data_IF_931728936463
#
_entry.id   IF_931728936463
#
_cell.length_a   1.000
_cell.length_b   1.000
_cell.length_c   1.000
_cell.angle_alpha   90.00
_cell.angle_beta   90.00
_cell.angle_gamma   90.00
#
_symmetry.space_group_name_H-M   'P 1'
#
loop_
_entity.id
_entity.type
_entity.pdbx_description
1 polymer ?
#
# COMPACT_ATOMS: atom_id res chain seq x y z
N UNK A 1 53.88 -54.46 -15.28
CA UNK A 1 53.14 -55.05 -15.74
C UNK A 1 51.70 -54.09 -15.92
N UNK A 2 51.27 -54.12 -17.16
CA UNK A 2 49.67 -53.70 -17.43
C UNK A 2 48.80 -54.05 -16.83
N UNK A 3 48.01 -53.07 -16.03
CA UNK A 3 46.70 -52.90 -16.42
C UNK A 3 45.71 -52.19 -15.56
N UNK A 4 45.28 -51.64 -16.30
CA UNK A 4 44.48 -50.38 -16.18
C UNK A 4 42.72 -50.25 -15.78
N UNK A 5 42.18 -49.66 -15.07
CA UNK A 5 40.72 -49.19 -15.48
C UNK A 5 39.87 -48.32 -14.48
N UNK A 6 39.58 -47.09 -15.65
CA UNK A 6 38.30 -46.62 -15.19
C UNK A 6 37.65 -45.83 -13.93
N UNK A 7 37.82 -44.53 -14.17
CA UNK A 7 36.74 -44.06 -12.76
C UNK A 7 36.47 -42.29 -13.03
N UNK A 8 35.78 -42.18 -14.02
CA UNK A 8 35.23 -41.02 -14.02
C UNK A 8 33.76 -40.80 -13.99
N UNK A 9 34.00 -39.45 -13.51
CA UNK A 9 32.25 -38.69 -12.47
C UNK A 9 31.50 -39.19 -11.33
N UNK A 10 30.96 -38.52 -10.97
CA UNK A 10 30.67 -36.91 -10.60
C UNK A 10 31.01 -37.12 -8.89
N UNK A 11 30.91 -35.70 -8.62
CA UNK A 11 30.46 -34.53 -8.79
C UNK A 11 31.02 -33.54 -8.05
N UNK A 12 30.84 -32.16 -8.29
CA UNK A 12 31.03 -30.73 -7.84
C UNK A 12 29.26 -30.41 -7.22
N UNK A 13 29.26 -29.88 -6.13
CA UNK A 13 28.25 -29.17 -5.43
C UNK A 13 28.67 -28.13 -5.20
N UNK A 14 27.85 -27.53 -6.23
CA UNK A 14 27.11 -25.97 -6.58
C UNK A 14 26.37 -25.98 -4.99
N UNK A 15 26.47 -25.36 -3.67
CA UNK A 15 25.53 -24.97 -2.89
C UNK A 15 25.37 -23.87 -3.64
N UNK A 16 24.05 -23.69 -4.40
CA UNK A 16 23.61 -22.53 -4.56
C UNK A 16 22.84 -21.98 -3.64
N UNK A 17 23.48 -21.16 -2.48
CA UNK A 17 22.55 -20.46 -1.71
C UNK A 17 21.75 -19.69 -2.02
N UNK A 18 20.37 -20.15 -1.48
CA UNK A 18 19.19 -19.61 -2.22
C UNK A 18 19.12 -18.25 -0.94
N UNK A 19 19.12 -17.46 -1.36
CA UNK A 19 19.19 -16.23 -0.74
C UNK A 19 17.16 -15.78 -0.21
N UNK A 20 17.00 -16.43 0.51
CA UNK A 20 15.25 -16.27 0.78
C UNK A 20 15.45 -14.76 1.43
N UNK A 21 15.01 -13.91 0.01
CA UNK A 21 14.83 -12.60 0.39
C UNK A 21 12.90 -12.67 0.99
N UNK A 22 13.59 -12.90 2.23
CA UNK A 22 12.53 -12.53 3.22
C UNK A 22 12.00 -11.63 3.08
N UNK A 23 10.38 -11.34 2.78
CA UNK A 23 10.55 -9.60 2.59
C UNK A 23 9.89 -8.81 3.51
N UNK A 24 10.80 -7.94 3.67
CA UNK A 24 10.93 -6.57 4.72
C UNK A 24 9.67 -5.79 3.30
N UNK A 25 8.78 -5.45 3.26
CA UNK A 25 8.39 -4.06 3.45
C UNK A 25 8.73 -3.62 2.90
N UNK A 26 8.93 -2.93 2.19
CA UNK A 26 10.03 -2.00 2.13
C UNK A 26 9.18 -0.45 3.10
N UNK A 27 10.12 0.15 3.91
CA UNK A 27 9.26 1.26 4.36
C UNK A 27 8.42 2.18 3.63
N UNK A 28 7.23 2.59 3.76
CA UNK A 28 6.68 3.35 3.00
C UNK A 28 7.56 4.35 3.41
N UNK A 29 7.90 5.38 1.74
CA UNK A 29 8.62 6.46 1.52
C UNK A 29 7.31 7.71 1.26
N UNK A 30 7.49 8.39 2.68
CA UNK A 30 6.35 9.23 1.79
C UNK A 30 6.71 10.38 1.16
N UNK A 31 7.59 10.44 0.77
CA UNK A 31 8.00 11.06 -0.14
C UNK A 31 7.17 11.05 -1.88
N UNK A 32 6.65 9.46 -1.68
CA UNK A 32 6.52 8.75 -3.15
C UNK A 32 5.10 8.83 -2.85
N UNK A 33 4.22 9.06 -1.58
CA UNK A 33 3.10 8.85 -1.84
C UNK A 33 1.79 10.26 -2.41
N UNK A 34 2.72 11.34 -2.75
CA UNK A 34 1.69 12.19 -3.71
C UNK A 34 2.06 11.85 -4.77
N UNK A 35 0.20 12.05 -5.86
CA UNK A 35 0.40 11.22 -7.04
C UNK A 35 -1.63 11.15 -7.38
N UNK A 36 -2.43 10.42 -7.65
CA UNK A 36 -3.16 10.04 -8.27
C UNK A 36 -3.73 8.80 -7.82
N UNK A 37 -4.63 8.46 -7.27
CA UNK A 37 -4.79 6.66 -7.07
C UNK A 37 -6.74 6.31 -7.54
N UNK A 38 -6.88 5.51 -8.27
CA UNK A 38 -8.05 5.35 -8.84
C UNK A 38 -8.63 3.75 -8.14
N UNK A 39 -9.80 3.92 -8.04
CA UNK A 39 -10.37 2.33 -7.69
C UNK A 39 -11.14 2.26 -8.94
N UNK A 40 -11.39 0.47 -9.34
CA UNK A 40 -12.47 0.07 -10.46
C UNK A 40 -13.64 0.28 -10.33
N UNK A 41 -14.07 1.14 -9.21
CA UNK A 41 -15.36 1.72 -8.86
C UNK A 41 -15.72 2.83 -9.42
N UNK A 42 -14.51 3.77 -9.59
CA UNK A 42 -14.55 4.77 -10.45
C UNK A 42 -13.75 6.27 -8.80
N UNK A 43 -14.19 5.37 -7.29
CA UNK A 43 -13.31 6.34 -6.82
C UNK A 43 -12.30 6.70 -7.09
N UNK A 44 -11.76 8.16 -6.92
CA UNK A 44 -10.29 8.80 -6.60
C UNK A 44 -10.18 9.46 -5.52
N UNK A 45 -8.54 9.18 -5.27
CA UNK A 45 -7.91 10.23 -4.07
C UNK A 45 -7.04 10.83 -4.74
N UNK A 46 -6.40 11.89 -4.79
CA UNK A 46 -5.17 12.71 -5.19
C UNK A 46 -4.49 13.40 -3.74
N UNK A 47 -2.90 12.46 -3.44
CA UNK A 47 -2.75 13.22 -2.46
C UNK A 47 -1.14 14.34 -3.13
N UNK A 48 -1.74 15.63 -2.58
CA UNK A 48 -0.59 16.82 -2.84
C UNK A 48 1.00 16.48 -2.70
N UNK A 49 1.93 17.39 -3.53
CA UNK A 49 2.99 16.93 -2.75
C UNK A 49 3.11 18.39 -0.88
N UNK A 50 1.86 19.31 -1.15
CA UNK A 50 1.96 20.47 -0.35
C UNK A 50 1.06 19.94 1.10
N UNK A 51 0.73 18.49 1.39
CA UNK A 51 0.11 17.95 2.45
C UNK A 51 -1.53 17.85 2.41
N UNK A 52 -2.17 18.57 0.94
CA UNK A 52 -3.22 18.46 0.91
C UNK A 52 -3.82 17.78 -0.34
N UNK A 53 -5.47 16.96 0.36
CA UNK A 53 -5.97 15.89 -0.65
C UNK A 53 -7.21 16.22 -1.34
N UNK A 54 -7.71 15.91 -1.96
CA UNK A 54 -9.12 16.07 -2.67
C UNK A 54 -9.51 14.41 -2.68
N UNK A 55 -10.77 14.12 -2.60
CA UNK A 55 -11.22 12.70 -2.50
C UNK A 55 -12.90 13.28 -3.55
N UNK A 56 -12.49 12.13 -3.98
CA UNK A 56 -14.02 11.86 -5.22
C UNK A 56 -14.84 10.45 -5.34
N UNK A 57 -15.94 10.12 -5.64
CA UNK A 57 -16.80 8.85 -5.28
C UNK A 57 -16.16 8.19 -4.57
N UNK A 58 -15.59 8.31 -3.44
CA UNK A 58 -14.66 7.48 -2.49
C UNK A 58 -16.30 6.58 -1.57
N UNK A 59 -15.49 4.87 -1.97
CA UNK A 59 -16.39 4.34 -0.27
C UNK A 59 -16.02 4.08 0.36
N UNK A 60 -16.06 4.84 1.83
CA UNK A 60 -16.15 4.42 3.26
C UNK A 60 -16.37 3.65 3.98
N UNK A 61 -17.55 3.29 3.29
CA UNK A 61 -18.23 2.24 4.08
C UNK A 61 -19.23 1.36 3.33
N UNK A 62 -19.35 -0.12 3.08
CA UNK A 62 -19.63 -0.83 2.45
C UNK A 62 -21.39 -0.62 2.88
N UNK A 63 -22.27 -0.78 1.81
CA UNK A 63 -23.88 -0.20 1.74
C UNK A 63 -24.10 0.95 1.94
N UNK A 64 -23.01 2.38 1.75
CA UNK A 64 -23.30 3.47 1.95
C UNK A 64 -22.74 4.63 0.37
N UNK A 65 -23.80 4.97 -0.17
CA UNK A 65 -23.17 6.02 -1.31
C UNK A 65 -21.91 6.33 -1.25
N UNK A 66 -21.16 6.78 -2.48
CA UNK A 66 -20.07 7.11 -2.56
C UNK A 66 -19.79 8.77 -2.24
N UNK A 67 -18.92 9.40 -1.39
CA UNK A 67 -18.59 10.83 -1.09
C UNK A 67 -17.28 11.18 -1.86
N UNK A 68 -17.69 13.06 -1.65
CA UNK A 68 -16.33 13.18 -2.04
C UNK A 68 -16.16 14.40 -0.71
N UNK A 69 -14.96 14.80 -0.77
CA UNK A 69 -14.36 15.38 0.90
C UNK A 69 -13.16 15.55 0.79
N UNK A 70 -12.61 17.11 1.12
CA UNK A 70 -10.76 17.10 0.74
C UNK A 70 -10.41 18.01 2.31
N UNK A 71 -9.06 17.94 2.35
CA UNK A 71 -8.65 18.64 3.64
C UNK A 71 -6.79 18.46 3.90
N UNK A 72 -6.57 18.06 4.24
CA UNK A 72 -4.67 18.11 4.86
C UNK A 72 -4.66 16.31 5.00
N UNK A 73 -3.33 16.41 5.09
CA UNK A 73 -3.16 14.49 5.40
C UNK A 73 -1.83 14.67 5.60
N UNK A 74 -1.57 14.03 6.26
CA UNK A 74 -0.26 13.61 7.33
C UNK A 74 0.23 11.81 7.73
N UNK A 75 1.36 11.77 7.03
CA UNK A 75 2.08 10.68 7.34
C UNK A 75 2.90 10.40 8.62
N UNK A 76 1.93 9.63 9.90
CA UNK A 76 2.64 8.93 10.94
C UNK A 76 3.90 7.90 11.00
N UNK A 77 4.99 8.10 10.77
CA UNK A 77 6.05 6.78 10.71
C UNK A 77 5.53 5.91 11.87
N UNK A 78 5.02 4.62 11.13
CA UNK A 78 4.63 3.49 12.32
C UNK A 78 5.71 2.64 12.66
N UNK A 79 6.53 3.18 14.14
CA UNK A 79 6.94 2.42 14.50
C UNK A 79 6.86 1.19 15.45
N UNK A 80 5.26 0.46 14.89
CA UNK A 80 4.71 -0.16 15.42
C UNK A 80 3.73 -0.91 14.72
N UNK A 81 3.69 -1.09 13.08
CA UNK A 81 3.33 -2.17 12.63
C UNK A 81 1.91 -2.29 11.36
N UNK A 82 1.70 -0.50 11.41
CA UNK A 82 0.92 -0.49 10.54
C UNK A 82 1.31 1.09 9.40
N UNK A 83 1.46 1.19 7.79
CA UNK A 83 1.53 2.27 7.29
C UNK A 83 0.20 2.69 6.88
N UNK A 84 0.05 4.03 7.44
CA UNK A 84 -1.28 4.75 7.16
C UNK A 84 -1.07 5.98 7.47
N UNK A 85 -2.05 6.82 6.18
CA UNK A 85 -2.19 7.87 5.87
C UNK A 85 -3.36 8.89 6.93
N UNK A 86 -2.96 9.70 7.84
CA UNK A 86 -4.28 10.44 8.36
C UNK A 86 -4.57 11.44 7.37
N UNK A 87 -6.26 11.16 7.13
CA UNK A 87 -7.33 12.74 6.36
C UNK A 87 -7.81 13.40 7.19
N UNK A 88 -7.24 14.75 7.85
CA UNK A 88 -7.74 15.47 8.33
C UNK A 88 -9.10 16.23 7.37
N UNK A 89 -9.93 16.22 7.55
CA UNK A 89 -11.30 16.51 6.84
C UNK A 89 -11.22 17.87 7.15
N UNK A 90 -11.08 19.06 6.32
CA UNK A 90 -11.65 19.96 6.37
C UNK A 90 -12.74 20.70 6.10
N UNK A 91 -13.44 20.19 4.53
CA UNK A 91 -15.18 20.33 4.53
C UNK A 91 -15.28 18.59 3.03
N UNK A 92 -16.74 18.56 3.23
CA UNK A 92 -17.15 17.59 2.79
C UNK A 92 -18.47 16.72 3.28
N UNK A 93 -18.83 15.82 2.58
CA UNK A 93 -20.04 15.13 2.70
C UNK A 93 -19.81 14.34 3.66
N UNK A 94 -19.18 14.11 4.50
CA UNK A 94 -19.06 13.67 5.69
C UNK A 94 -19.33 14.14 7.06
N UNK A 95 -19.83 15.52 6.97
CA UNK A 95 -20.07 16.64 8.09
C UNK A 95 -18.64 16.50 9.02
N UNK A 96 -19.19 16.61 10.32
CA UNK A 96 -17.88 16.44 11.90
C UNK A 96 -17.09 15.43 11.75
N UNK A 97 -16.87 14.48 10.66
CA UNK A 97 -15.95 13.50 11.04
C UNK A 97 -14.76 13.56 11.17
N UNK A 98 -14.44 13.40 12.38
CA UNK A 98 -12.53 13.08 12.65
C UNK A 98 -12.28 12.53 11.57
N UNK A 99 -10.87 12.67 11.19
CA UNK A 99 -9.80 12.56 10.52
C UNK A 99 -9.83 10.78 10.08
N UNK A 100 -10.11 10.15 8.69
CA UNK A 100 -10.00 8.64 8.43
C UNK A 100 -8.07 8.44 8.20
N UNK A 101 -8.66 7.20 8.77
CA UNK A 101 -7.50 6.43 8.06
C UNK A 101 -6.98 6.16 6.60
N UNK A 102 -6.22 6.43 5.87
CA UNK A 102 -6.19 5.73 4.69
C UNK A 102 -5.06 5.09 4.89
N UNK A 103 -5.09 3.59 4.82
CA UNK A 103 -4.15 2.29 4.89
C UNK A 103 -3.13 2.33 2.99
N UNK A 104 -2.08 2.12 3.74
CA UNK A 104 -1.24 1.54 2.16
C UNK A 104 -0.24 -0.01 2.63
N UNK A 105 -0.03 -0.05 1.97
CA UNK A 105 -0.14 -0.95 1.26
C UNK A 105 0.87 -1.51 0.28
N UNK A 106 1.81 -0.95 -0.43
CA UNK A 106 2.54 0.25 -1.13
C UNK A 106 2.58 1.12 -1.27
N UNK A 107 3.74 1.74 -1.83
CA UNK A 107 3.54 3.10 -2.56
C UNK A 107 2.86 3.76 -3.37
N UNK A 108 2.24 2.53 -4.49
CA UNK A 108 1.47 2.61 -5.04
C UNK A 108 -0.12 2.18 -5.21
N UNK A 109 -0.25 1.52 -3.81
CA UNK A 109 -1.83 1.16 -3.34
C UNK A 109 -1.99 1.65 -1.92
N UNK A 110 -3.44 2.33 -2.11
CA UNK A 110 -4.42 2.67 -1.12
C UNK A 110 -5.14 2.19 -0.98
N UNK A 111 -5.59 2.09 0.39
CA UNK A 111 -6.95 1.46 0.28
C UNK A 111 -7.69 2.28 2.10
N UNK A 112 -9.02 2.08 1.96
CA UNK A 112 -10.23 2.34 2.68
C UNK A 112 -10.23 1.09 3.63
N UNK A 113 -10.30 0.83 4.48
CA UNK A 113 -10.92 -0.46 5.56
C UNK A 113 -11.42 0.40 6.93
N UNK A 114 -12.48 0.63 7.10
CA UNK A 114 -13.82 0.73 7.82
C UNK A 114 -14.11 -0.07 8.96
N UNK A 115 -13.97 -1.19 9.04
CA UNK A 115 -13.49 -2.63 10.16
C UNK A 115 -12.51 -3.38 9.86
N UNK A 116 -11.23 -2.98 10.51
CA UNK A 116 -9.86 -3.41 10.81
C UNK A 116 -9.77 -4.89 11.26
N UNK A 117 -11.50 -5.24 11.39
CA UNK A 117 -10.81 -7.51 11.57
C UNK A 117 -11.84 -7.71 10.17
N UNK A 118 -12.36 -6.43 9.26
CA UNK A 118 -13.19 -6.91 8.26
C UNK A 118 -12.20 -7.07 6.65
N UNK A 119 -13.31 -6.84 5.38
CA UNK A 119 -12.88 -7.11 4.41
C UNK A 119 -12.39 -5.22 3.96
N UNK A 120 -11.42 -5.32 3.28
CA UNK A 120 -10.99 -3.72 2.85
C UNK A 120 -11.85 -3.62 2.29
N UNK A 121 -12.56 -1.76 2.33
CA UNK A 121 -13.59 -1.41 1.70
C UNK A 121 -13.78 -0.85 0.79
N UNK A 122 -12.45 -0.34 0.31
CA UNK A 122 -11.99 0.18 -1.25
C UNK A 122 -10.46 0.43 -1.38
N UNK A 123 -9.98 0.02 -2.19
CA UNK A 123 -8.48 -0.08 -2.48
C UNK A 123 -8.21 0.81 -3.91
N UNK A 124 -7.48 1.49 -4.00
CA UNK A 124 -7.03 2.70 -4.99
C UNK A 124 -5.29 2.55 -5.47
N UNK A 125 -5.10 2.13 -6.56
CA UNK A 125 -4.03 2.01 -7.36
C UNK A 125 -3.95 3.16 -7.91
N UNK A 126 -2.44 3.58 -7.89
CA UNK A 126 -1.61 4.90 -8.63
C UNK A 126 -1.58 4.91 -9.52
N UNK A 127 -1.69 5.81 -10.25
CA UNK A 127 -2.00 6.24 -11.84
C UNK A 127 -1.11 7.12 -12.34
N UNK A 128 -0.83 8.27 -11.30
CA UNK A 128 0.17 9.41 -11.99
C UNK A 128 0.62 9.75 -10.45
#
# INVERSE_FOLDING_TARGET
>A
MREGSRGRWLFAVLAASAVLVSGCSAAVDPEKLPGVYRGDDGGQIELSVEGTFSATGVTLREGTDPVDFHGSWEYEDPASNSDFVYLLIEDGGLGKTGGIQLYVDDQDTLYFHFDPDGPITQKLDKTS
#
